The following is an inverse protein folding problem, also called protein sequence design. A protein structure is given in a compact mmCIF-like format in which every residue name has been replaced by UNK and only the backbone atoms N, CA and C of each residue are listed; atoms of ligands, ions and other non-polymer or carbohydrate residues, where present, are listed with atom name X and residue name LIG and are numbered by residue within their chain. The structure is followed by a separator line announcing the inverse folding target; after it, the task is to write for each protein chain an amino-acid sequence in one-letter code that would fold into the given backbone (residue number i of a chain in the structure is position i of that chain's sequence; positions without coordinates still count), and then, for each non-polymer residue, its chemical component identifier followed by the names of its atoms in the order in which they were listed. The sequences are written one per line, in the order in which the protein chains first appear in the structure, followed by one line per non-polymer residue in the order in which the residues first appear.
data_IF_435738292382
#
_entry.id   IF_435738292382
#
_cell.length_a   1.000
_cell.length_b   1.000
_cell.length_c   1.000
_cell.angle_alpha   90.00
_cell.angle_beta   90.00
_cell.angle_gamma   90.00
#
_symmetry.space_group_name_H-M   'P 1'
#
loop_
_entity.id
_entity.type
_entity.pdbx_description
1 polymer ?
#
# COMPACT_ATOMS: atom_id res chain seq x y z
N UNK A 1 6.50 11.78 4.02
CA UNK A 1 6.21 10.69 5.25
C UNK A 1 5.89 9.56 4.44
N UNK A 2 4.83 9.47 4.62
CA UNK A 2 4.20 8.06 3.62
C UNK A 2 4.80 7.61 2.59
N UNK A 3 5.39 8.73 1.26
CA UNK A 3 6.21 7.86 0.58
C UNK A 3 7.27 6.95 1.09
N UNK A 4 8.21 7.41 2.17
CA UNK A 4 9.15 7.15 2.73
C UNK A 4 8.89 5.59 4.10
N UNK A 5 7.21 5.57 4.45
CA UNK A 5 6.91 4.50 4.76
C UNK A 5 6.29 3.11 3.93
N UNK A 6 5.79 3.82 2.78
CA UNK A 6 5.58 2.66 1.82
C UNK A 6 7.01 2.05 1.00
N UNK A 7 7.97 2.92 0.86
CA UNK A 7 9.18 2.25 0.91
C UNK A 7 10.10 1.41 1.83
N UNK A 8 10.38 2.22 2.89
CA UNK A 8 10.57 1.04 3.53
C UNK A 8 9.86 -0.41 3.91
N UNK A 9 8.61 -0.48 3.96
CA UNK A 9 8.01 -1.88 3.81
C UNK A 9 8.17 -2.10 2.42
N UNK A 10 8.77 -1.72 1.31
CA UNK A 10 9.67 -2.87 0.70
C UNK A 10 10.22 -3.99 1.29
N UNK A 11 9.64 -5.12 0.16
CA UNK A 11 10.48 -6.45 0.12
C UNK A 11 11.72 -6.87 -0.71
N UNK A 12 12.36 -7.72 -0.95
CA UNK A 12 13.66 -7.94 -1.72
C UNK A 12 12.46 -7.65 -3.43
N UNK A 13 11.60 -7.94 -3.39
CA UNK A 13 10.79 -8.39 -5.10
C UNK A 13 9.60 -7.71 -5.06
N UNK A 14 10.21 -6.60 -4.13
CA UNK A 14 8.45 -5.54 -4.21
C UNK A 14 9.17 -3.95 -4.56
N UNK A 15 8.28 -3.57 -5.42
CA UNK A 15 8.60 -1.95 -6.09
C UNK A 15 7.40 -1.06 -5.31
N UNK A 16 7.49 -0.04 -4.95
CA UNK A 16 6.75 0.90 -5.23
C UNK A 16 6.59 2.15 -6.25
N UNK A 17 5.64 1.63 -7.13
CA UNK A 17 5.57 2.10 -8.55
C UNK A 17 4.71 3.82 -8.67
N UNK A 18 3.83 4.04 -8.23
CA UNK A 18 3.25 4.74 -7.18
C UNK A 18 2.81 5.59 -6.36
N UNK A 19 2.86 6.80 -5.79
CA UNK A 19 2.23 7.22 -4.69
C UNK A 19 1.68 8.76 -4.71
N UNK A 20 0.14 9.07 -4.84
CA UNK A 20 0.19 10.31 -4.83
C UNK A 20 -1.20 10.38 -3.40
N UNK A 21 -0.96 12.03 -3.00
CA UNK A 21 -1.73 12.36 -2.11
C UNK A 21 -2.11 13.42 -2.26
N UNK A 22 -3.90 13.47 -1.63
CA UNK A 22 -4.28 14.95 -1.52
C UNK A 22 -5.08 15.13 -0.95
N UNK A 23 -5.69 16.06 -0.32
CA UNK A 23 -6.32 16.12 0.75
C UNK A 23 -6.01 15.68 2.26
N UNK A 24 -7.47 14.09 2.29
CA UNK A 24 -6.98 13.34 3.54
C UNK A 24 -6.63 11.74 2.88
N UNK A 25 -6.55 11.75 1.69
CA UNK A 25 -6.60 10.37 0.73
C UNK A 25 -5.05 10.33 0.17
N UNK A 26 -4.56 8.95 0.11
CA UNK A 26 -3.28 8.53 -0.24
C UNK A 26 -3.77 7.44 -1.13
N UNK A 27 -3.10 7.60 -2.65
CA UNK A 27 -3.46 6.32 -3.45
C UNK A 27 -2.16 5.61 -4.27
N UNK A 28 -1.49 4.04 -4.41
CA UNK A 28 -0.78 4.07 -5.26
C UNK A 28 -0.72 3.06 -5.67
N UNK A 29 0.29 2.38 -6.07
CA UNK A 29 0.93 1.16 -6.63
C UNK A 29 1.70 0.69 -6.34
N UNK A 30 1.70 -0.87 -5.83
CA UNK A 30 3.02 -1.49 -5.58
C UNK A 30 3.20 -2.41 -6.41
N UNK A 31 4.30 -2.91 -7.21
CA UNK A 31 4.69 -4.39 -8.07
C UNK A 31 5.25 -5.36 -7.24
N UNK A 32 4.97 -6.50 -7.50
CA UNK A 32 5.81 -7.72 -7.15
C UNK A 32 6.07 -8.69 -8.19
N UNK A 33 7.19 -9.29 -7.73
CA UNK A 33 7.76 -10.18 -8.91
C UNK A 33 7.60 -11.65 -8.01
N UNK A 34 6.85 -11.68 -7.01
CA UNK A 34 6.23 -12.84 -6.33
C UNK A 34 4.88 -12.63 -6.06
N UNK A 35 3.93 -13.83 -6.29
CA UNK A 35 2.59 -13.44 -5.98
C UNK A 35 2.25 -13.01 -4.51
N UNK A 36 3.17 -12.94 -3.24
CA UNK A 36 3.17 -12.90 -1.98
C UNK A 36 3.25 -11.33 -1.73
N UNK A 37 4.41 -10.86 -2.67
CA UNK A 37 5.35 -9.57 -2.20
C UNK A 37 3.95 -8.51 -1.94
N UNK A 38 3.18 -8.58 -2.53
CA UNK A 38 2.37 -7.35 -2.14
C UNK A 38 1.30 -7.74 -1.11
N UNK A 39 0.86 -8.67 -1.01
CA UNK A 39 0.20 -9.25 0.78
C UNK A 39 1.55 -8.69 2.14
N UNK A 40 2.41 -9.40 1.89
CA UNK A 40 3.47 -9.36 2.86
C UNK A 40 3.80 -7.65 3.04
N UNK A 41 4.18 -6.39 1.81
CA UNK A 41 3.77 -5.25 1.73
C UNK A 41 2.55 -4.57 2.65
N UNK A 42 1.67 -4.88 2.09
CA UNK A 42 0.47 -4.45 3.31
C UNK A 42 0.60 -5.18 4.40
N UNK A 43 1.07 -5.96 4.73
CA UNK A 43 0.97 -6.76 6.37
C UNK A 43 2.03 -5.87 6.89
N UNK A 44 3.01 -5.14 6.30
CA UNK A 44 4.37 -4.09 6.73
C UNK A 44 4.08 -2.61 6.82
N UNK A 45 3.30 -2.36 5.94
CA UNK A 45 2.83 -0.96 5.87
C UNK A 45 1.81 -0.48 6.55
N UNK A 46 0.46 -1.54 7.02
CA UNK A 46 -0.82 -1.41 7.52
C UNK A 46 0.20 -1.23 8.80
N UNK A 47 0.62 -1.62 8.94
CA UNK A 47 1.45 -1.88 10.99
C UNK A 47 2.45 -0.83 11.15
N UNK A 48 2.73 -0.02 10.18
CA UNK A 48 3.45 1.33 10.63
C UNK A 48 3.24 2.28 11.27
N UNK A 49 3.54 2.64 12.78
CA UNK A 49 3.57 3.52 13.84
C UNK A 49 3.93 4.62 12.92
N UNK A 50 5.16 5.31 12.01
CA UNK A 50 6.19 6.93 11.46
C UNK A 50 4.84 7.10 10.89
N UNK A 51 3.80 6.48 10.57
CA UNK A 51 2.65 6.98 9.32
C UNK A 51 1.72 6.35 9.23
N UNK A 52 1.28 6.83 10.87
CA UNK A 52 -0.40 6.13 10.74
C UNK A 52 -1.35 6.62 9.76
N UNK A 53 -2.28 5.70 9.14
CA UNK A 53 -4.10 5.42 8.47
C UNK A 53 -4.59 4.65 8.78
N UNK A 54 -5.81 5.47 8.59
CA UNK A 54 -6.52 5.10 9.94
C UNK A 54 -7.61 4.01 8.93
N UNK A 55 -7.92 4.10 7.52
CA UNK A 55 -8.41 3.38 7.08
C UNK A 55 -7.81 2.84 5.44
N UNK A 56 -7.24 1.75 5.53
CA UNK A 56 -6.91 0.77 4.03
C UNK A 56 -7.70 0.23 3.59
N UNK A 57 -7.69 0.31 1.78
CA UNK A 57 -8.16 -0.75 0.90
C UNK A 57 -6.65 -0.91 -0.34
N UNK A 58 -7.21 -1.85 -0.63
CA UNK A 58 -6.14 -3.07 -1.36
C UNK A 58 -7.08 -3.89 -2.51
N UNK A 59 -6.30 -4.00 -3.61
CA UNK A 59 -6.83 -4.39 -4.79
C UNK A 59 -5.66 -5.27 -5.42
N UNK A 60 -5.51 -6.60 -5.04
CA UNK A 60 -4.51 -7.40 -5.95
C UNK A 60 -4.57 -8.07 -7.07
N UNK A 61 -4.03 -7.69 -8.14
CA UNK A 61 -4.53 -8.00 -9.53
C UNK A 61 -3.19 -9.28 -10.07
N UNK A 62 -3.01 -10.19 -10.87
CA UNK A 62 -2.17 -11.02 -11.53
C UNK A 62 -1.04 -10.25 -12.63
N UNK A 63 -0.29 -10.11 -13.02
CA UNK A 63 0.38 -9.42 -14.11
C UNK A 63 1.26 -10.65 -14.97
N UNK A 64 0.59 -12.14 -14.47
CA UNK A 64 1.57 -12.95 -15.37
C UNK A 64 2.93 -13.33 -14.90
N UNK A 65 3.17 -14.81 -14.88
CA UNK A 65 4.69 -15.07 -14.90
C UNK A 65 4.79 -14.72 -13.27
N UNK A 66 4.14 -15.32 -12.79
CA UNK A 66 4.17 -14.53 -10.99
C UNK A 66 4.22 -13.75 -10.68
N UNK A 67 4.05 -12.76 -11.16
CA UNK A 67 3.98 -11.75 -10.69
C UNK A 67 2.66 -10.78 -10.47
N UNK A 68 2.63 -10.15 -9.54
CA UNK A 68 1.30 -9.01 -9.15
C UNK A 68 1.46 -8.00 -8.98
N UNK A 69 0.47 -6.56 -9.54
CA UNK A 69 0.00 -5.78 -9.25
C UNK A 69 -0.45 -5.05 -8.16
N UNK A 70 -0.51 -4.79 -6.67
CA UNK A 70 -1.68 -4.29 -6.06
C UNK A 70 -1.70 -2.76 -5.68
N UNK A 71 -2.70 -2.06 -5.89
CA UNK A 71 -3.15 -0.95 -6.14
C UNK A 71 -3.79 -0.74 -4.34
N UNK A 72 -3.60 0.47 -3.74
CA UNK A 72 -3.61 0.80 -2.54
C UNK A 72 -4.53 2.17 -2.56
N UNK A 73 -5.51 2.14 -1.58
CA UNK A 73 -5.84 3.67 -1.00
C UNK A 73 -5.98 3.38 0.36
N UNK A 74 -5.30 4.42 0.34
CA UNK A 74 -5.14 4.50 2.63
C UNK A 74 -6.18 6.31 2.52
N UNK A 75 -6.84 6.65 4.26
CA UNK A 75 -7.01 7.84 4.60
C UNK A 75 -6.09 7.77 5.68
N UNK A 76 -5.27 9.27 5.80
CA UNK A 76 -4.82 10.23 6.79
C UNK A 76 -5.76 11.19 7.79
N UNK A 77 -6.94 10.88 8.27
CA UNK A 77 -7.88 11.39 8.29
C UNK A 77 -8.40 10.81 9.64
N UNK A 78 -8.26 11.01 11.07
CA UNK A 78 -8.45 9.89 11.64
C UNK A 78 -9.72 9.83 12.43
N UNK A 79 -10.68 11.39 11.55
CA UNK A 79 -12.31 11.28 11.73
C UNK A 79 -12.31 10.21 10.85
N UNK A 80 -12.09 9.83 9.57
CA UNK A 80 -12.21 8.94 7.96
C UNK A 80 -12.65 8.03 8.90
N UNK A 81 -13.15 6.82 9.75
CA UNK A 81 -13.52 5.65 9.72
C UNK A 81 -14.08 4.70 8.40
N UNK A 82 -13.91 5.61 7.28
CA UNK A 82 -15.17 5.55 6.40
C UNK A 82 -14.81 4.79 5.22
N UNK A 83 -13.11 3.76 4.87
CA UNK A 83 -12.70 3.10 3.53
C UNK A 83 -13.27 1.57 4.08
N UNK A 84 -14.80 1.32 3.77
CA UNK A 84 -15.29 0.29 3.92
C UNK A 84 -15.00 -0.57 3.36
N UNK A 85 -14.39 -1.89 3.28
CA UNK A 85 -14.57 -2.79 2.26
C UNK A 85 -15.96 -3.34 1.65
#
# INVERSE_FOLDING_TARGET
MYQAAATRALGADVALASLSCGYTLCMGEVRSRSQGGFRDWVGVFGKDRGAPHYALMTAEYPLGNGQSSGRFVFSIDPTANGISQ
#
